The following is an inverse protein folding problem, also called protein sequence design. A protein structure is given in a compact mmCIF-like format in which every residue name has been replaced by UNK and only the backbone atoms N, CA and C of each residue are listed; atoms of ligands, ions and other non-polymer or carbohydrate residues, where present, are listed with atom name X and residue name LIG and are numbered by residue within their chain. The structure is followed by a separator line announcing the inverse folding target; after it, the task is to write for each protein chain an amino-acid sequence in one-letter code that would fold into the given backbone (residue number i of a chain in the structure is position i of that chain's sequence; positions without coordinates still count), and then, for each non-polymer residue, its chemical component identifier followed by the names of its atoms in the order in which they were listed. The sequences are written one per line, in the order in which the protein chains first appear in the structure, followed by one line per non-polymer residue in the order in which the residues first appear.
data_IF_630829261028
#
_entry.id   IF_630829261028
#
_cell.length_a   1.000
_cell.length_b   1.000
_cell.length_c   1.000
_cell.angle_alpha   90.00
_cell.angle_beta   90.00
_cell.angle_gamma   90.00
#
_symmetry.space_group_name_H-M   'P 1'
#
loop_
_entity.id
_entity.type
_entity.pdbx_description
1 polymer ?
#
# COMPACT_ATOMS: atom_id res chain seq x y z
N UNK A 1 -7.30 -21.65 5.47
CA UNK A 1 -8.94 -21.10 5.10
C UNK A 1 -8.13 -19.90 3.54
N UNK A 2 -8.56 -20.29 2.58
CA UNK A 2 -8.53 -19.34 1.41
C UNK A 2 -9.25 -17.71 2.06
N UNK A 3 -8.76 -16.72 1.82
CA UNK A 3 -9.91 -15.37 1.78
C UNK A 3 -10.21 -14.96 0.81
N UNK A 4 -11.15 -14.10 0.65
CA UNK A 4 -11.64 -13.37 -0.39
C UNK A 4 -11.18 -12.12 -0.30
N UNK A 5 -10.57 -11.34 -1.35
CA UNK A 5 -10.34 -9.61 -1.86
C UNK A 5 -11.67 -8.99 -0.73
N UNK A 6 -12.63 -9.60 -0.81
CA UNK A 6 -13.59 -8.74 -0.05
C UNK A 6 -13.28 -7.71 1.21
N UNK A 7 -13.90 -6.73 1.39
CA UNK A 7 -13.18 -5.54 2.01
C UNK A 7 -11.63 -5.42 2.76
N UNK A 8 -10.92 -5.65 1.73
CA UNK A 8 -9.68 -5.57 1.52
C UNK A 8 -8.83 -3.59 1.26
N UNK A 9 -8.65 -3.36 2.14
CA UNK A 9 -8.53 -2.06 2.04
C UNK A 9 -7.10 -1.43 2.21
N UNK A 10 -7.40 0.13 1.69
CA UNK A 10 -5.88 0.99 1.85
C UNK A 10 -6.26 2.30 2.82
N UNK A 11 -5.60 2.01 3.89
CA UNK A 11 -5.46 3.41 4.26
C UNK A 11 -4.02 4.26 4.54
N UNK A 12 -4.30 5.43 4.75
CA UNK A 12 -3.52 6.56 4.93
C UNK A 12 -3.31 7.80 5.77
N UNK A 13 -2.37 7.98 6.26
CA UNK A 13 -2.03 9.17 7.19
C UNK A 13 -1.11 9.98 7.04
N UNK A 14 -0.99 11.43 7.11
CA UNK A 14 -0.02 12.50 7.03
C UNK A 14 1.00 12.38 8.01
N UNK A 15 2.31 11.91 7.22
CA UNK A 15 3.56 11.64 8.16
C UNK A 15 4.58 12.95 7.71
N UNK A 16 5.02 13.91 9.44
CA UNK A 16 6.18 14.29 9.06
C UNK A 16 7.12 14.36 9.64
N UNK A 17 7.51 12.74 10.03
CA UNK A 17 8.91 12.45 11.46
C UNK A 17 10.00 11.85 10.51
N UNK A 18 10.71 11.32 11.40
CA UNK A 18 11.47 10.74 11.01
C UNK A 18 11.36 9.41 10.38
N UNK A 19 11.94 9.02 9.15
CA UNK A 19 11.83 7.54 8.35
C UNK A 19 12.20 6.39 9.02
N UNK A 20 13.43 6.84 9.98
CA UNK A 20 14.45 5.49 10.88
C UNK A 20 12.84 5.22 12.04
N UNK A 21 12.16 6.48 12.77
CA UNK A 21 11.31 5.67 13.90
C UNK A 21 9.78 6.28 13.31
N UNK A 22 8.91 5.48 12.85
CA UNK A 22 7.70 5.41 12.17
C UNK A 22 7.09 4.82 13.44
N UNK A 23 6.25 6.16 13.81
CA UNK A 23 5.02 5.63 14.81
C UNK A 23 3.61 5.23 13.80
N UNK A 24 3.10 3.77 13.99
CA UNK A 24 2.10 4.03 13.66
C UNK A 24 0.90 3.99 13.94
N UNK A 25 0.28 4.26 15.25
CA UNK A 25 -0.28 4.65 15.96
C UNK A 25 -0.93 5.89 15.23
N UNK A 26 -2.62 6.21 15.04
CA UNK A 26 -2.89 7.66 14.63
C UNK A 26 -4.51 7.53 14.19
N UNK A 27 -5.00 7.89 13.57
CA UNK A 27 -6.09 8.61 13.04
C UNK A 27 -5.72 8.36 11.13
N UNK A 28 -6.22 7.30 10.52
CA UNK A 28 -5.96 7.20 9.23
C UNK A 28 -7.25 7.34 8.26
N UNK A 29 -7.25 7.68 7.14
CA UNK A 29 -8.17 8.20 5.90
C UNK A 29 -8.37 6.95 5.02
N UNK A 30 -9.73 6.18 4.54
CA UNK A 30 -9.60 5.37 3.42
C UNK A 30 -8.41 6.07 2.04
N UNK A 31 -7.89 5.39 1.45
CA UNK A 31 -7.47 5.67 0.26
C UNK A 31 -8.04 6.10 -0.92
N UNK A 32 -8.90 4.90 -1.35
CA UNK A 32 -9.71 4.80 -1.98
C UNK A 32 -10.37 3.56 -2.19
N UNK A 33 -11.61 3.27 -2.69
CA UNK A 33 -12.01 2.28 -2.32
C UNK A 33 -11.60 1.17 -3.85
N UNK A 34 -10.34 0.42 -3.37
CA UNK A 34 -9.89 -0.04 -4.92
C UNK A 34 -10.31 -1.27 -5.03
N UNK A 35 -10.35 -2.04 -6.50
CA UNK A 35 -10.31 -2.76 -7.03
C UNK A 35 -9.19 -3.37 -7.21
N UNK A 36 -7.96 -3.02 -7.34
CA UNK A 36 -6.95 -3.68 -7.28
C UNK A 36 -5.74 -2.73 -6.18
N UNK A 37 -4.97 -4.21 -5.31
CA UNK A 37 -4.29 -3.87 -4.68
C UNK A 37 -3.05 -4.40 -4.65
N UNK A 38 -1.78 -3.69 -5.38
CA UNK A 38 -0.61 -4.41 -5.80
C UNK A 38 -0.01 -4.85 -4.69
N UNK A 39 0.79 -5.90 -4.91
CA UNK A 39 1.75 -6.26 -3.21
C UNK A 39 2.68 -5.31 -3.16
N UNK A 40 2.84 -5.10 -1.36
CA UNK A 40 3.36 -4.16 -1.20
C UNK A 40 4.70 -4.60 -1.34
N UNK A 41 5.12 -5.54 -1.32
CA UNK A 41 6.81 -6.35 -1.28
C UNK A 41 7.24 -6.88 -2.78
N UNK A 42 8.04 -6.49 -3.32
CA UNK A 42 8.97 -6.95 -4.04
C UNK A 42 9.43 -7.89 -3.66
N UNK A 43 9.96 -9.44 -4.69
CA UNK A 43 11.32 -10.03 -4.74
C UNK A 43 12.30 -9.68 -4.81
N UNK A 44 13.05 -9.88 -3.60
CA UNK A 44 14.47 -9.99 -3.82
C UNK A 44 15.65 -9.98 -5.46
N UNK A 45 16.33 -9.71 -6.11
CA UNK A 45 17.03 -9.59 -6.63
C UNK A 45 17.68 -11.04 -6.45
N UNK A 46 18.08 -11.39 -7.86
CA UNK A 46 18.91 -12.64 -7.97
C UNK A 46 20.51 -12.14 -7.81
N UNK A 47 21.46 -12.58 -7.06
CA UNK A 47 22.80 -12.21 -7.11
C UNK A 47 23.57 -13.82 -7.85
N UNK A 48 23.54 -14.25 -9.52
CA UNK A 48 24.24 -15.11 -9.74
C UNK A 48 25.95 -15.34 -8.77
N UNK A 49 25.92 -16.07 -8.42
CA UNK A 49 27.25 -16.55 -7.87
C UNK A 49 27.51 -17.77 -8.20
N UNK A 50 27.72 -18.64 -9.18
CA UNK A 50 28.15 -19.47 -10.28
C UNK A 50 29.28 -19.33 -10.30
N UNK A 51 30.03 -20.10 -10.12
CA UNK A 51 31.96 -20.26 -10.50
C UNK A 51 32.02 -20.93 -11.63
N UNK A 52 33.23 -20.83 -12.68
CA UNK A 52 33.46 -21.35 -13.91
C UNK A 52 33.75 -22.70 -13.86
N UNK A 53 33.61 -23.39 -12.57
CA UNK A 53 34.24 -25.00 -12.52
C UNK A 53 32.50 -25.77 -11.71
N UNK A 54 31.67 -24.51 -11.58
CA UNK A 54 30.09 -25.54 -11.43
C UNK A 54 29.62 -25.68 -12.82
N UNK A 55 28.64 -27.05 -12.73
CA UNK A 55 27.95 -27.60 -13.79
C UNK A 55 26.52 -27.42 -13.37
N UNK A 56 26.00 -26.12 -12.52
CA UNK A 56 24.66 -25.65 -12.09
C UNK A 56 24.55 -24.26 -11.77
N UNK A 57 24.16 -23.75 -12.47
CA UNK A 57 24.16 -21.70 -11.64
C UNK A 57 23.43 -22.20 -10.20
N UNK A 58 24.04 -21.29 -9.66
CA UNK A 58 23.67 -21.11 -8.08
C UNK A 58 23.04 -19.47 -8.09
N UNK A 59 22.16 -19.06 -6.85
CA UNK A 59 22.26 -17.97 -7.07
C UNK A 59 22.00 -17.64 -5.74
N UNK A 60 22.22 -16.15 -5.22
CA UNK A 60 22.12 -16.00 -3.83
C UNK A 60 21.37 -14.77 -4.32
N UNK A 61 20.66 -14.85 -2.94
CA UNK A 61 19.22 -13.71 -2.56
C UNK A 61 20.20 -12.02 -2.25
N UNK A 62 19.70 -11.15 -3.03
CA UNK A 62 20.62 -9.93 -3.47
C UNK A 62 19.31 -8.70 -2.72
N UNK A 63 19.56 -7.43 -2.84
CA UNK A 63 18.84 -6.40 -2.55
C UNK A 63 17.32 -6.68 -2.87
N UNK A 64 16.58 -6.17 -1.96
CA UNK A 64 15.46 -5.90 -2.50
C UNK A 64 15.23 -4.06 -2.56
N UNK A 65 14.74 -4.17 -4.13
CA UNK A 65 14.59 -2.74 -4.79
C UNK A 65 12.87 -2.89 -4.78
N UNK A 66 12.31 -1.25 -3.94
CA UNK A 66 11.31 -0.83 -3.97
C UNK A 66 10.72 0.12 -5.17
N UNK A 67 9.85 -0.24 -5.80
CA UNK A 67 9.20 0.70 -6.79
C UNK A 67 7.84 1.36 -6.39
N UNK A 68 7.55 2.16 -6.78
CA UNK A 68 6.02 2.64 -7.36
C UNK A 68 5.19 1.27 -7.78
N UNK A 69 3.62 2.16 -6.27
CA UNK A 69 2.75 1.09 -6.35
C UNK A 69 1.40 1.81 -6.87
N UNK A 70 0.60 0.90 -7.67
CA UNK A 70 -0.09 1.54 -8.36
C UNK A 70 -1.92 0.73 -7.89
N UNK A 71 -2.54 1.91 -6.77
CA UNK A 71 -4.20 1.66 -6.41
C UNK A 71 -4.63 2.27 -7.67
N UNK A 72 -5.63 0.87 -8.21
CA UNK A 72 -6.37 1.34 -8.97
C UNK A 72 -8.05 1.26 -8.08
N UNK A 73 -9.03 2.27 -8.55
CA UNK A 73 -10.45 2.60 -7.83
C UNK A 73 -11.25 3.56 -8.96
N UNK A 74 -12.54 3.57 -8.42
CA UNK A 74 -13.36 4.54 -9.27
C UNK A 74 -12.87 5.51 -8.93
N UNK A 75 -13.10 6.67 -9.59
CA UNK A 75 -13.20 8.31 -9.34
C UNK A 75 -14.11 8.70 -8.74
N UNK A 76 -14.06 9.00 -7.19
CA UNK A 76 -14.47 9.60 -6.73
C UNK A 76 -13.68 11.24 -6.44
N UNK A 77 -14.63 11.53 -6.56
CA UNK A 77 -14.57 13.58 -6.56
C UNK A 77 -13.92 13.53 -4.74
N UNK A 78 -15.01 13.42 -3.95
CA UNK A 78 -13.88 13.59 -2.60
C UNK A 78 -12.98 12.89 -2.06
N UNK A 79 -11.94 11.84 -2.74
CA UNK A 79 -11.02 11.14 -2.34
C UNK A 79 -10.63 11.63 -3.33
N UNK A 80 -10.40 11.82 -4.66
CA UNK A 80 -9.56 12.97 -5.63
C UNK A 80 -8.86 13.87 -4.84
N UNK A 81 -10.11 14.65 -4.40
CA UNK A 81 -9.69 16.15 -3.82
C UNK A 81 -8.87 16.51 -2.55
N UNK A 82 -8.91 14.90 -1.36
CA UNK A 82 -8.20 14.93 -0.65
C UNK A 82 -6.56 14.17 -1.02
N UNK A 83 -6.40 13.20 -1.72
CA UNK A 83 -5.24 12.81 -2.44
C UNK A 83 -4.05 14.13 -3.07
N UNK A 84 -4.99 14.69 -3.69
CA UNK A 84 -4.75 16.13 -4.54
C UNK A 84 -4.01 16.98 -3.61
N UNK A 85 -4.64 16.89 -2.06
CA UNK A 85 -4.40 18.28 -1.14
C UNK A 85 -3.29 17.70 -0.30
N UNK A 86 -3.01 15.96 -0.38
CA UNK A 86 -1.58 15.38 0.62
C UNK A 86 -0.57 14.96 -0.62
N UNK A 87 -1.23 15.53 -1.80
CA UNK A 87 0.18 15.27 -2.94
C UNK A 87 1.36 16.33 -2.55
N UNK A 88 2.49 15.31 -2.70
CA UNK A 88 3.69 15.84 -2.48
C UNK A 88 4.43 15.68 -1.18
N UNK A 89 3.41 15.39 0.03
CA UNK A 89 3.54 15.35 1.39
C UNK A 89 3.56 13.27 1.68
N UNK A 90 4.51 13.20 2.66
CA UNK A 90 5.16 11.70 3.11
C UNK A 90 3.86 11.37 3.65
N UNK A 91 3.62 10.01 3.73
CA UNK A 91 2.20 9.58 4.29
C UNK A 91 2.79 8.02 4.67
N UNK A 92 2.14 7.88 6.10
CA UNK A 92 2.09 6.02 6.23
C UNK A 92 1.34 5.57 5.56
N UNK A 93 1.08 4.47 4.88
CA UNK A 93 0.46 4.00 4.54
C UNK A 93 0.22 2.62 4.94
N UNK A 94 -1.04 1.93 5.08
CA UNK A 94 -1.28 0.51 5.92
C UNK A 94 -2.22 -0.53 4.44
N UNK A 95 -1.54 -0.80 4.02
CA UNK A 95 -2.61 -2.03 3.51
C UNK A 95 -2.87 -3.18 4.16
N UNK A 96 -4.38 -3.70 4.39
CA UNK A 96 -5.30 -4.25 5.07
C UNK A 96 -6.04 -5.36 4.32
N UNK A 97 -5.17 -6.45 4.64
CA UNK A 97 -5.56 -7.98 3.91
C UNK A 97 -6.67 -8.73 4.74
N UNK A 98 -7.76 -8.93 4.31
CA UNK A 98 -8.80 -10.13 5.05
C UNK A 98 -10.03 -9.89 4.19
N UNK A 99 -11.35 -10.42 5.00
CA UNK A 99 -12.83 -10.35 5.05
C UNK A 99 -13.57 -9.03 5.84
N UNK A 100 -12.40 -8.63 6.73
CA UNK A 100 -13.57 -7.69 7.89
C UNK A 100 -13.07 -6.42 7.86
N UNK A 101 -12.68 -6.10 7.15
CA UNK A 101 -12.11 -4.35 6.36
C UNK A 101 -11.28 -3.54 7.55
N UNK A 102 -10.34 -4.54 8.31
CA UNK A 102 -9.49 -4.27 9.43
C UNK A 102 -8.73 -4.74 9.33
N UNK A 103 -8.19 -5.86 8.33
CA UNK A 103 -7.19 -6.45 8.07
C UNK A 103 -6.56 -7.69 8.79
N UNK A 104 -7.45 -8.44 9.22
CA UNK A 104 -7.76 -9.31 9.88
C UNK A 104 -7.08 -10.41 10.01
N UNK A 105 -6.41 -10.62 8.29
CA UNK A 105 -5.60 -11.70 7.91
C UNK A 105 -3.94 -11.24 7.66
N UNK A 106 -3.39 -10.04 7.20
CA UNK A 106 -2.38 -9.59 6.99
C UNK A 106 -2.36 -7.80 7.10
N UNK A 107 -1.00 -7.16 7.48
CA UNK A 107 -1.44 -6.09 7.65
C UNK A 107 0.05 -5.39 7.21
N UNK A 108 -0.11 -4.56 5.95
CA UNK A 108 1.41 -4.27 6.01
C UNK A 108 1.12 -2.71 5.77
N UNK A 109 2.60 -2.06 6.84
CA UNK A 109 2.97 -0.84 6.51
C UNK A 109 4.30 -0.07 5.72
N UNK A 110 4.23 1.07 5.18
CA UNK A 110 5.41 2.02 4.70
C UNK A 110 4.83 3.71 4.90
N UNK A 111 6.28 3.89 4.49
CA UNK A 111 5.83 5.61 4.35
C UNK A 111 6.15 5.71 2.91
N UNK A 112 5.50 6.52 2.36
CA UNK A 112 5.16 6.76 0.58
C UNK A 112 4.62 7.98 0.67
N UNK A 113 4.99 8.73 -0.82
CA UNK A 113 4.11 9.79 -1.41
C UNK A 113 3.09 9.37 -2.30
N UNK A 114 1.98 9.85 -2.38
CA UNK A 114 0.75 9.51 -3.01
C UNK A 114 0.48 10.77 -3.99
N UNK A 115 0.68 10.00 -4.86
CA UNK A 115 0.00 11.06 -6.35
C UNK A 115 -1.28 10.48 -7.56
N UNK A 116 -2.45 10.90 -7.08
CA UNK A 116 -3.25 10.87 -7.52
C UNK A 116 -3.95 10.90 -9.32
N UNK A 117 -4.30 10.24 -10.15
CA UNK A 117 -3.95 10.43 -11.28
C UNK A 117 -5.77 9.82 -12.19
N UNK A 118 -6.14 10.30 -12.93
CA UNK A 118 -7.88 9.69 -13.36
C UNK A 118 -6.96 9.27 -14.68
N UNK A 119 -7.87 8.36 -14.87
CA UNK A 119 -7.49 7.43 -16.09
C UNK A 119 -8.25 7.77 -17.58
N UNK A 120 -7.48 7.57 -18.49
CA UNK A 120 -8.16 7.69 -19.58
C UNK A 120 -9.70 7.08 -20.12
N UNK A 121 -10.30 8.23 -20.25
CA UNK A 121 -11.84 7.74 -20.92
C UNK A 121 -11.99 7.27 -22.24
N UNK A 122 -12.41 6.72 -22.83
CA UNK A 122 -12.26 5.69 -23.83
C UNK A 122 -13.67 5.89 -24.61
N UNK A 123 -14.83 5.77 -24.04
CA UNK A 123 -15.96 5.55 -24.34
C UNK A 123 -17.15 6.34 -23.83
N UNK A 124 -18.39 6.67 -24.17
CA UNK A 124 -19.77 7.09 -23.88
C UNK A 124 -20.25 5.87 -22.83
N UNK A 125 -20.07 5.47 -21.83
CA UNK A 125 -20.65 4.36 -21.24
C UNK A 125 -19.67 3.63 -20.07
N UNK A 126 -18.33 4.39 -19.74
CA UNK A 126 -17.48 3.73 -18.59
C UNK A 126 -17.97 4.42 -17.81
N UNK A 127 -17.93 3.70 -16.52
CA UNK A 127 -16.85 3.86 -14.80
C UNK A 127 -15.89 4.48 -14.86
N UNK A 128 -15.43 6.26 -15.06
CA UNK A 128 -14.32 6.62 -14.75
C UNK A 128 -13.30 6.13 -13.58
N UNK A 129 -12.29 6.01 -14.04
CA UNK A 129 -11.34 4.97 -12.83
C UNK A 129 -9.90 6.38 -12.29
N UNK A 130 -9.78 5.92 -11.65
CA UNK A 130 -8.87 6.76 -10.81
C UNK A 130 -7.46 5.73 -10.37
N UNK A 131 -6.44 6.40 -10.23
CA UNK A 131 -5.02 5.94 -10.10
C UNK A 131 -4.27 6.40 -9.22
N UNK A 132 -4.58 5.82 -8.13
CA UNK A 132 -3.54 6.65 -6.80
C UNK A 132 -1.63 5.61 -6.82
N UNK A 133 -1.04 6.51 -7.41
CA UNK A 133 0.44 6.06 -7.81
C UNK A 133 1.39 6.34 -6.51
N UNK A 134 2.20 5.44 -5.79
CA UNK A 134 2.11 5.70 -4.12
C UNK A 134 4.31 5.07 -4.50
N UNK A 135 5.08 6.19 -4.34
CA UNK A 135 6.28 6.29 -4.50
C UNK A 135 6.88 5.92 -2.82
N UNK A 136 7.20 4.78 -3.02
CA UNK A 136 7.83 4.38 -1.72
C UNK A 136 9.16 5.02 -0.86
N UNK A 137 8.89 5.46 -0.06
CA UNK A 137 10.27 6.19 0.85
C UNK A 137 10.95 4.84 2.10
N UNK A 138 9.93 4.17 2.25
CA UNK A 138 10.54 3.37 3.07
C UNK A 138 10.25 1.52 2.70
N UNK A 139 11.03 0.73 3.08
CA UNK A 139 10.70 -0.56 2.80
C UNK A 139 9.42 -1.08 3.65
N UNK A 140 8.32 -2.15 2.85
CA UNK A 140 7.00 -2.42 3.78
C UNK A 140 7.89 -3.53 4.59
N UNK A 141 7.21 -3.23 6.21
CA UNK A 141 6.80 -3.90 7.00
C UNK A 141 5.57 -4.91 7.73
N UNK A 142 5.41 -6.18 7.38
CA UNK A 142 4.56 -6.74 8.11
C UNK A 142 4.34 -6.54 9.72
N UNK A 143 2.75 -6.21 9.88
CA UNK A 143 2.42 -5.52 11.07
C UNK A 143 1.05 -5.99 11.65
N UNK A 144 1.32 -7.04 11.16
CA UNK A 144 -0.53 -8.26 11.75
C UNK A 144 -0.67 -7.84 13.05
N UNK A 145 1.30 -8.30 13.77
CA UNK A 145 0.62 -8.32 15.11
C UNK A 145 1.05 -7.41 16.02
N UNK A 146 1.77 -6.36 14.76
CA UNK A 146 2.07 -5.31 16.24
C UNK A 146 1.12 -4.04 15.87
N UNK A 147 -0.46 -4.14 15.24
CA UNK A 147 -1.06 -2.85 15.10
C UNK A 147 -2.32 -3.35 15.40
N UNK A 148 -3.09 -3.15 16.10
CA UNK A 148 -4.63 -3.27 16.12
C UNK A 148 -5.37 -1.60 15.28
N UNK A 149 -6.19 -2.23 14.46
CA UNK A 149 -7.33 -1.67 13.61
C UNK A 149 -8.45 -1.54 13.99
N UNK A 150 -9.05 -0.60 13.48
CA UNK A 150 -10.65 0.22 14.12
C UNK A 150 -11.39 0.54 13.15
N UNK A 151 -12.10 0.03 12.17
CA UNK A 151 -13.33 0.97 11.35
C UNK A 151 -14.27 2.19 11.87
N UNK A 152 -13.97 2.93 11.83
CA UNK A 152 -14.93 4.13 12.38
C UNK A 152 -16.07 3.75 11.80
N UNK A 153 -16.62 3.48 10.62
CA UNK A 153 -17.77 3.81 9.80
C UNK A 153 -17.76 4.43 9.27
N UNK A 154 -16.79 5.83 9.29
CA UNK A 154 -16.96 7.57 8.70
C UNK A 154 -15.82 7.65 7.33
N UNK A 155 -15.17 6.19 6.98
CA UNK A 155 -14.24 6.78 5.96
C UNK A 155 -12.87 7.03 6.89
N UNK A 156 -12.68 7.04 8.11
CA UNK A 156 -11.78 6.98 8.96
C UNK A 156 -11.65 5.94 9.81
N UNK A 157 -9.84 5.62 10.06
CA UNK A 157 -9.84 4.20 10.65
C UNK A 157 -8.85 4.32 11.99
N UNK A 158 -8.94 3.88 13.30
CA UNK A 158 -8.43 4.48 14.38
C UNK A 158 -7.01 2.85 14.23
N UNK A 159 -5.75 3.52 14.87
CA UNK A 159 -4.56 2.37 14.52
C UNK A 159 -4.46 2.88 16.36
N UNK A 160 -3.59 1.76 16.37
CA UNK A 160 -3.17 1.46 17.97
C UNK A 160 -2.00 0.55 18.02
N UNK A 161 -1.03 0.98 18.31
CA UNK A 161 0.01 -0.40 18.71
C UNK A 161 -0.58 -0.89 19.93
N UNK A 162 -0.09 -2.39 19.73
CA UNK A 162 -0.14 -3.32 20.65
C UNK A 162 1.14 -3.89 21.23
#
# INVERSE_FOLDING_TARGET
MAITSYLSRVIYMEYSGDLKKINLAGTYNLLLAARSIPSPTSAPNMVESTTTEDDTQTFEMGIKQTSSKEFVGNLDKSDFDKLLAVGNKKCIIIQLYGTDGVGGVAKSAYVGQITPTVNDIGGTDEIVEMTATVAQNTSPKWVTDDITVVDNKDGTFTVAAV
#
